data_IF_862833599649
#
_entry.id   IF_862833599649
#
_cell.length_a   1.000
_cell.length_b   1.000
_cell.length_c   1.000
_cell.angle_alpha   90.00
_cell.angle_beta   90.00
_cell.angle_gamma   90.00
#
_symmetry.space_group_name_H-M   'P 1'
#
loop_
_entity.id
_entity.type
_entity.pdbx_description
1 polymer ?
#
# COMPACT_ATOMS: atom_id res chain seq x y z
N UNK A 1 10.39 -1.98 -4.37
CA UNK A 1 9.65 -1.73 -4.28
C UNK A 1 8.58 -2.56 -5.37
N UNK A 2 7.43 -3.21 -5.04
CA UNK A 2 6.56 -3.96 -5.67
C UNK A 2 5.97 -3.05 -7.27
N UNK A 3 6.13 -3.66 -8.13
CA UNK A 3 5.70 -3.75 -9.29
C UNK A 3 6.24 -1.98 -10.14
N UNK A 4 8.23 -1.86 -9.30
CA UNK A 4 8.04 -0.28 -9.81
C UNK A 4 9.27 -0.87 -9.56
N UNK A 5 11.14 -0.44 -8.71
CA UNK A 5 12.13 -0.86 -8.75
C UNK A 5 12.25 -1.03 -7.78
N UNK A 6 13.76 -1.22 -7.66
CA UNK A 6 14.57 -2.11 -6.56
C UNK A 6 15.40 -0.44 -6.03
N UNK A 7 15.47 -0.40 -4.88
CA UNK A 7 16.29 0.43 -4.39
C UNK A 7 17.21 -0.05 -2.96
N UNK A 8 18.00 0.66 -2.69
CA UNK A 8 19.00 0.46 -1.93
C UNK A 8 19.10 1.27 -0.76
N UNK A 9 19.04 0.70 0.68
CA UNK A 9 18.94 1.83 1.31
C UNK A 9 20.40 2.49 1.70
N UNK A 10 20.47 3.91 1.59
CA UNK A 10 21.46 4.45 2.29
C UNK A 10 21.51 5.06 3.50
N UNK A 11 20.43 5.56 3.86
CA UNK A 11 20.20 5.94 5.35
C UNK A 11 19.01 5.72 5.77
N UNK A 12 18.39 5.27 7.29
CA UNK A 12 17.22 5.69 7.84
C UNK A 12 17.29 6.65 9.28
N UNK A 13 16.87 7.35 8.66
CA UNK A 13 16.14 8.55 9.83
C UNK A 13 15.09 8.51 10.32
N UNK A 14 14.67 9.75 11.30
CA UNK A 14 13.46 8.92 12.49
C UNK A 14 12.15 8.96 11.98
N UNK A 15 11.90 9.85 10.34
CA UNK A 15 10.79 9.42 10.28
C UNK A 15 10.91 9.52 8.65
N UNK A 16 11.82 9.29 7.69
CA UNK A 16 12.21 9.09 6.19
C UNK A 16 13.40 7.89 5.96
N UNK A 17 13.41 7.38 5.34
CA UNK A 17 14.06 6.26 4.49
C UNK A 17 14.97 7.32 3.23
N UNK A 18 16.37 7.60 3.44
CA UNK A 18 17.07 7.74 1.90
C UNK A 18 17.45 6.54 1.05
N UNK A 19 17.16 6.23 0.19
CA UNK A 19 17.29 5.17 -0.71
C UNK A 19 18.30 5.55 -2.55
N UNK A 20 18.65 5.00 -2.55
CA UNK A 20 19.44 4.91 -4.41
C UNK A 20 18.80 4.23 -4.83
N UNK A 21 18.42 4.49 -6.13
CA UNK A 21 17.80 3.81 -7.38
C UNK A 21 19.02 2.42 -7.30
N UNK A 22 18.33 1.03 -8.02
CA UNK A 22 19.41 -0.25 -7.86
C UNK A 22 19.06 -0.82 -9.12
N UNK A 23 17.91 -1.08 -9.30
CA UNK A 23 17.62 -1.36 -10.85
C UNK A 23 16.10 -1.99 -10.97
N UNK A 24 15.69 -2.33 -12.03
CA UNK A 24 14.38 -2.62 -12.11
C UNK A 24 13.69 -3.78 -12.02
N UNK A 25 14.85 -5.03 -12.39
CA UNK A 25 14.15 -6.35 -12.54
C UNK A 25 13.62 -7.65 -11.31
N UNK A 26 12.98 -7.96 -11.08
CA UNK A 26 13.17 -9.30 -10.18
C UNK A 26 14.60 -10.51 -9.94
N UNK A 27 14.56 -10.33 -11.02
CA UNK A 27 15.83 -11.11 -11.01
C UNK A 27 17.01 -10.67 -10.00
N UNK A 28 17.48 -9.37 -10.29
CA UNK A 28 18.51 -8.60 -9.10
C UNK A 28 17.83 -8.84 -7.85
N UNK A 29 16.60 -8.31 -7.55
CA UNK A 29 15.88 -8.05 -6.56
C UNK A 29 16.02 -9.71 -5.53
N UNK A 30 15.76 -10.93 -6.40
CA UNK A 30 15.89 -12.22 -5.76
C UNK A 30 17.37 -12.77 -5.49
N UNK A 31 18.23 -12.41 -6.57
CA UNK A 31 19.73 -12.61 -5.76
C UNK A 31 20.39 -11.89 -5.10
N UNK A 32 19.68 -10.44 -4.62
CA UNK A 32 20.24 -9.46 -3.58
C UNK A 32 18.93 -10.10 -2.23
N UNK A 33 18.53 -10.84 -2.39
CA UNK A 33 17.21 -11.41 -1.46
C UNK A 33 16.41 -10.38 -0.64
N UNK A 34 16.12 -9.51 -1.26
CA UNK A 34 15.45 -8.08 -1.05
C UNK A 34 13.98 -8.35 -0.52
N UNK A 35 13.61 -7.99 0.33
CA UNK A 35 12.31 -7.83 0.61
C UNK A 35 11.49 -6.98 -0.47
N UNK A 36 10.46 -7.62 -0.83
CA UNK A 36 9.12 -7.11 -1.20
C UNK A 36 8.06 -6.15 -0.16
N UNK A 37 7.71 -4.64 -0.74
CA UNK A 37 7.22 -4.01 0.04
C UNK A 37 6.38 -3.28 -1.03
N UNK A 38 4.83 -2.86 -0.92
CA UNK A 38 4.20 -1.91 -0.95
C UNK A 38 4.31 -0.30 -0.48
N UNK A 39 3.56 0.00 -1.64
CA UNK A 39 3.85 1.97 -1.90
C UNK A 39 2.71 2.66 -2.06
N UNK A 40 2.82 4.01 -2.37
CA UNK A 40 1.86 4.90 -2.70
C UNK A 40 3.06 5.79 -3.29
N UNK A 41 2.70 6.59 -4.33
CA UNK A 41 3.00 7.92 -5.00
C UNK A 41 2.73 9.24 -3.65
N UNK A 42 3.67 9.83 -3.55
CA UNK A 42 3.36 11.31 -2.62
C UNK A 42 2.72 12.01 -3.66
N UNK A 43 1.53 12.63 -2.82
CA UNK A 43 0.74 13.54 -3.99
C UNK A 43 -0.55 12.79 -4.75
N UNK A 44 -0.43 11.37 -4.57
CA UNK A 44 -1.29 10.73 -5.33
C UNK A 44 -2.13 10.16 -4.27
N UNK A 45 -1.95 10.07 -2.79
CA UNK A 45 -2.73 8.97 -1.72
C UNK A 45 -3.75 9.52 -1.76
N UNK A 46 -4.93 8.42 -0.86
CA UNK A 46 -6.30 9.03 -0.61
C UNK A 46 -6.25 8.43 1.06
N UNK A 47 -6.43 9.00 1.59
CA UNK A 47 -7.00 8.70 3.43
C UNK A 47 -7.78 7.98 3.05
N UNK A 48 -7.28 6.54 3.73
CA UNK A 48 -7.96 5.67 4.04
C UNK A 48 -8.62 4.91 5.26
N UNK A 49 -9.58 4.79 5.52
CA UNK A 49 -10.00 3.75 7.33
C UNK A 49 -10.40 2.62 6.37
N UNK A 50 -9.89 1.70 7.54
CA UNK A 50 -10.48 -0.07 7.32
C UNK A 50 -11.16 -0.41 8.91
N UNK A 51 -12.16 -0.84 8.95
CA UNK A 51 -12.64 -1.52 10.09
C UNK A 51 -12.27 -3.21 9.99
N UNK A 52 -12.07 -3.07 11.27
CA UNK A 52 -11.28 -4.67 11.21
C UNK A 52 -12.27 -5.53 11.61
N UNK A 53 -12.76 -7.22 11.63
CA UNK A 53 -13.77 -7.60 12.32
C UNK A 53 -13.98 -7.49 14.08
N UNK A 54 -13.14 -7.46 14.26
CA UNK A 54 -13.26 -6.70 15.66
C UNK A 54 -13.88 -5.09 16.10
N UNK A 55 -14.01 -4.93 15.03
CA UNK A 55 -14.69 -3.27 14.66
C UNK A 55 -13.54 -2.17 15.35
N UNK A 56 -12.47 -2.59 15.59
CA UNK A 56 -11.03 -1.82 15.47
C UNK A 56 -10.75 -1.25 13.96
N UNK A 57 -10.45 0.47 13.80
CA UNK A 57 -9.84 1.03 13.04
C UNK A 57 -8.78 1.16 12.43
N UNK A 58 -8.58 0.64 11.44
CA UNK A 58 -6.54 0.92 10.65
C UNK A 58 -6.52 2.31 10.01
N UNK A 59 -6.03 3.15 10.07
CA UNK A 59 -5.52 4.83 9.33
C UNK A 59 -4.72 4.23 8.39
N UNK A 60 -4.68 4.92 7.48
CA UNK A 60 -3.88 4.51 6.18
C UNK A 60 -4.01 5.70 5.01
N UNK A 61 -3.31 5.14 4.11
CA UNK A 61 -3.05 5.92 2.85
C UNK A 61 -3.13 4.44 1.65
N UNK A 62 -4.36 4.94 0.63
CA UNK A 62 -5.15 4.05 -0.53
C UNK A 62 -4.04 4.80 -1.67
N UNK A 63 -4.04 3.95 -2.68
CA UNK A 63 -3.64 5.04 -3.87
C UNK A 63 -4.51 5.30 -4.80
N UNK A 64 -3.78 6.43 -5.41
CA UNK A 64 -4.69 7.47 -6.06
C UNK A 64 -6.16 6.35 -6.96
N UNK A 65 -5.80 5.57 -7.48
CA UNK A 65 -6.53 4.60 -8.51
C UNK A 65 -7.98 4.41 -7.63
N UNK A 66 -7.54 4.20 -6.06
CA UNK A 66 -9.17 3.53 -5.18
C UNK A 66 -10.32 4.52 -5.33
N UNK A 67 -9.67 6.30 -5.84
CA UNK A 67 -10.89 7.12 -5.80
C UNK A 67 -11.94 7.06 -6.84
N UNK A 68 -11.34 5.70 -7.92
CA UNK A 68 -12.56 5.32 -8.86
C UNK A 68 -13.35 3.92 -8.54
N UNK A 69 -13.31 3.42 -7.59
CA UNK A 69 -13.90 2.47 -6.84
C UNK A 69 -15.07 2.91 -6.62
N UNK A 70 -16.02 1.32 -6.09
CA UNK A 70 -17.60 1.78 -6.08
C UNK A 70 -17.69 0.96 -4.92
N UNK A 71 -18.59 1.41 -3.94
CA UNK A 71 -19.29 0.54 -2.83
C UNK A 71 -19.70 -0.77 -2.83
N UNK A 72 -19.18 -1.58 -2.25
CA UNK A 72 -19.51 -3.35 -2.75
C UNK A 72 -18.19 -3.71 -3.83
N UNK A 73 -17.53 -3.02 -3.86
CA UNK A 73 -16.38 -3.34 -4.93
C UNK A 73 -15.36 -3.73 -3.68
N UNK A 74 -14.83 -5.16 -4.01
CA UNK A 74 -13.45 -6.02 -3.30
C UNK A 74 -12.47 -6.23 -4.17
N UNK A 75 -11.55 -5.38 -2.89
CA UNK A 75 -10.58 -5.80 -3.60
C UNK A 75 -9.24 -5.80 -2.67
N UNK A 76 -8.21 -6.37 -3.11
CA UNK A 76 -6.65 -6.86 -2.23
C UNK A 76 -5.99 -5.34 -2.23
N UNK A 77 -5.91 -5.44 -0.53
CA UNK A 77 -4.82 -4.06 -0.04
C UNK A 77 -3.46 -5.05 -0.23
N UNK A 78 -2.40 -4.85 -0.90
CA UNK A 78 -1.16 -5.90 -0.87
C UNK A 78 -0.44 -5.93 0.54
N UNK A 79 -0.24 -7.09 0.62
CA UNK A 79 0.35 -7.51 1.96
C UNK A 79 -1.04 -6.94 3.10
N UNK A 80 -1.61 -6.58 3.22
CA UNK A 80 -2.60 -6.25 4.11
C UNK A 80 -3.94 -7.08 4.33
N UNK A 81 -4.76 -7.44 3.45
CA UNK A 81 -5.89 -8.29 3.05
C UNK A 81 -6.86 -7.62 2.00
N UNK A 82 -7.45 -8.80 2.07
CA UNK A 82 -9.27 -8.37 1.22
C UNK A 82 -10.05 -7.59 2.05
N UNK A 83 -10.81 -6.64 1.45
CA UNK A 83 -11.30 -5.41 2.07
C UNK A 83 -12.65 -5.32 0.72
N UNK A 84 -13.74 -5.42 1.49
CA UNK A 84 -15.07 -4.72 0.64
C UNK A 84 -15.03 -3.17 0.66
N UNK A 85 -14.88 -2.45 -0.15
CA UNK A 85 -15.27 -1.14 0.10
C UNK A 85 -16.88 -1.12 0.18
N UNK A 86 -16.94 0.35 1.13
CA UNK A 86 -17.73 0.64 1.65
C UNK A 86 -18.59 2.30 1.13
N UNK A 87 -17.51 3.25 1.27
CA UNK A 87 -17.68 4.75 0.55
C UNK A 87 -16.48 4.83 -0.14
N UNK A 88 -17.12 5.72 -0.97
CA UNK A 88 -15.60 6.83 -1.55
C UNK A 88 -16.25 7.97 -1.44
N UNK A 89 -15.33 8.73 -0.27
CA UNK A 89 -16.23 10.16 0.16
C UNK A 89 -14.82 10.67 0.52
N UNK A 90 -14.91 11.69 0.98
CA UNK A 90 -13.31 12.45 1.95
C UNK A 90 -12.17 11.14 2.52
N UNK A 91 -12.86 10.68 2.74
CA UNK A 91 -12.19 9.40 2.88
C UNK A 91 -12.56 8.09 2.39
N UNK A 92 -10.98 6.83 2.01
CA UNK A 92 -11.90 6.00 1.48
C UNK A 92 -12.25 4.83 2.77
N UNK A 93 -13.66 4.59 3.03
CA UNK A 93 -13.85 3.54 4.22
C UNK A 93 -14.25 2.48 3.35
N UNK A 94 -13.57 0.88 4.33
CA UNK A 94 -13.51 -0.03 3.64
C UNK A 94 -13.73 -0.87 4.80
N UNK A 95 -14.18 -1.98 4.76
CA UNK A 95 -14.42 -3.24 5.46
C UNK A 95 -13.45 -4.53 5.75
N UNK A 96 -12.48 -5.14 6.27
CA UNK A 96 -11.67 -6.08 6.13
C UNK A 96 -12.11 -7.32 6.18
N UNK A 97 -12.08 -8.15 5.20
CA UNK A 97 -12.59 -9.62 4.90
C UNK A 97 -11.88 -10.50 5.52
N UNK A 98 -10.73 -10.68 4.63
CA UNK A 98 -9.55 -11.80 5.14
C UNK A 98 -8.51 -11.74 4.47
N UNK A 99 -7.17 -12.32 4.99
CA UNK A 99 -5.78 -12.56 4.37
C UNK A 99 -5.51 -13.77 4.10
#
# INVERSE_FOLDING_TARGET
LMELFNVKIESIEKNMVIASFLSETYEDARKAKASLIHWVPVGSEVPCIVVMPDASVKEGLAEGACRNLKPDDIVQFERFGFVRIDDVGVNLTAFFAHK
#
